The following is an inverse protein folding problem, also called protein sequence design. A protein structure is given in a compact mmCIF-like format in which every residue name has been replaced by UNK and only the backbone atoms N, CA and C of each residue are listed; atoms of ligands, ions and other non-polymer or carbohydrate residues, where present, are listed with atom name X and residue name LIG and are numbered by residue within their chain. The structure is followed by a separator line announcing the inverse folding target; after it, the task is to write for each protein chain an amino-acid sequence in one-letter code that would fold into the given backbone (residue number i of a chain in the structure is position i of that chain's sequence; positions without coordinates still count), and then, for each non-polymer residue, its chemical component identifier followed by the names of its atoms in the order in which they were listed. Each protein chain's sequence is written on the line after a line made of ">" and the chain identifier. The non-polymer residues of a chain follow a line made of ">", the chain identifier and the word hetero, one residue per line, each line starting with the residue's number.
data_IF_452253298247
#
_entry.id   IF_452253298247
#
_cell.length_a   1.000
_cell.length_b   1.000
_cell.length_c   1.000
_cell.angle_alpha   90.00
_cell.angle_beta   90.00
_cell.angle_gamma   90.00
#
_symmetry.space_group_name_H-M   'P 1'
#
loop_
_entity.id
_entity.type
_entity.pdbx_description
1 polymer ?
#
# COMPACT_ATOMS: atom_id res chain seq x y z
N UNK A 1 -15.00 0.05 -4.15
CA UNK A 1 -13.51 0.08 -3.34
C UNK A 1 -13.23 -0.12 -1.55
N UNK A 2 -14.73 -0.32 -1.14
CA UNK A 2 -14.40 -0.27 0.73
C UNK A 2 -15.13 -1.35 1.06
N UNK A 3 -14.09 -1.85 1.92
CA UNK A 3 -13.66 -3.23 2.89
C UNK A 3 -13.96 -2.83 4.05
N UNK A 4 -15.45 -3.53 4.33
CA UNK A 4 -16.12 -3.22 5.87
C UNK A 4 -15.28 -4.46 6.89
N UNK A 5 -15.14 -3.88 7.94
CA UNK A 5 -14.36 -4.56 9.05
C UNK A 5 -15.39 -6.08 9.57
N UNK A 6 -16.54 -5.49 9.35
CA UNK A 6 -17.44 -6.99 9.91
C UNK A 6 -17.38 -7.87 8.73
N UNK A 7 -16.76 -8.06 7.44
CA UNK A 7 -16.78 -9.00 6.47
C UNK A 7 -15.28 -9.70 6.72
N UNK A 8 -14.38 -9.32 7.06
CA UNK A 8 -13.02 -10.05 7.81
C UNK A 8 -13.13 -10.97 8.63
N UNK A 9 -12.48 -12.34 8.48
CA UNK A 9 -12.68 -13.13 9.68
C UNK A 9 -11.47 -13.22 9.72
N UNK A 10 -11.27 -13.50 11.40
CA UNK A 10 -10.13 -13.86 12.20
C UNK A 10 -9.86 -15.08 11.92
N UNK A 11 -8.07 -15.36 12.12
CA UNK A 11 -8.40 -16.68 12.03
C UNK A 11 -6.66 -16.90 12.21
N UNK A 12 -6.62 -17.47 14.00
CA UNK A 12 -5.48 -16.96 14.94
C UNK A 12 -5.20 -16.13 15.35
N UNK A 13 -4.11 -15.24 15.01
CA UNK A 13 -3.78 -13.64 15.33
C UNK A 13 -4.33 -12.89 13.99
N UNK A 14 -4.34 -13.27 12.87
CA UNK A 14 -4.66 -12.35 11.53
C UNK A 14 -5.99 -12.08 11.13
N UNK A 15 -6.19 -11.28 10.52
CA UNK A 15 -7.72 -11.41 9.80
C UNK A 15 -6.87 -11.90 8.31
N UNK A 16 -8.40 -12.03 7.50
CA UNK A 16 -8.64 -12.75 6.67
C UNK A 16 -9.84 -12.09 5.24
N UNK A 17 -9.50 -11.84 4.14
CA UNK A 17 -10.85 -11.51 3.46
C UNK A 17 -11.00 -12.63 2.86
N UNK A 18 -12.10 -13.38 3.34
CA UNK A 18 -12.88 -15.09 2.42
C UNK A 18 -13.00 -14.36 1.47
N UNK A 19 -12.96 -13.35 0.67
CA UNK A 19 -13.49 -12.91 -0.89
C UNK A 19 -11.71 -13.20 -1.82
N UNK A 20 -10.85 -12.97 -1.06
CA UNK A 20 -9.75 -13.33 -1.86
C UNK A 20 -9.36 -14.94 -1.80
N UNK A 21 -9.76 -15.83 -0.94
CA UNK A 21 -9.11 -16.91 -1.18
C UNK A 21 -10.33 -17.63 -1.87
N UNK A 22 -9.44 -18.80 -2.59
CA UNK A 22 -9.92 -19.49 -3.23
C UNK A 22 -9.92 -21.10 -2.74
N UNK A 23 -9.69 -21.15 -1.51
CA UNK A 23 -9.77 -22.19 -0.83
C UNK A 23 -9.53 -21.46 0.77
N UNK A 24 -10.21 -21.99 1.61
CA UNK A 24 -10.19 -21.61 3.46
C UNK A 24 -9.01 -22.63 4.04
N UNK A 25 -7.69 -21.80 4.00
CA UNK A 25 -6.64 -22.57 4.84
C UNK A 25 -6.96 -22.94 6.12
N UNK A 26 -6.86 -23.93 6.43
CA UNK A 26 -7.14 -24.90 7.58
C UNK A 26 -6.47 -24.67 8.82
N UNK A 27 -5.34 -23.78 8.72
CA UNK A 27 -4.82 -23.68 9.94
C UNK A 27 -4.24 -22.37 9.27
N UNK A 28 -4.13 -21.06 10.11
CA UNK A 28 -3.05 -20.01 10.39
C UNK A 28 -3.07 -19.81 11.75
N UNK A 29 -1.86 -18.97 12.32
CA UNK A 29 -1.92 -19.10 13.76
C UNK A 29 -1.53 -17.72 13.69
N UNK A 30 -0.37 -17.78 13.00
CA UNK A 30 0.56 -15.62 13.24
C UNK A 30 0.96 -15.24 11.76
N UNK A 31 1.05 -14.36 11.61
CA UNK A 31 1.76 -13.78 10.45
C UNK A 31 2.15 -14.61 9.42
N UNK A 32 3.04 -15.22 9.86
CA UNK A 32 4.41 -15.82 8.93
C UNK A 32 3.65 -16.68 8.28
N UNK A 33 2.35 -17.62 8.70
CA UNK A 33 1.84 -18.94 8.13
C UNK A 33 1.27 -17.61 7.30
N UNK A 34 0.64 -16.61 7.50
CA UNK A 34 -0.25 -15.84 6.92
C UNK A 34 0.51 -15.23 5.71
N UNK A 35 1.68 -14.93 5.56
CA UNK A 35 2.09 -14.33 4.38
C UNK A 35 2.79 -15.51 4.03
N UNK A 36 3.05 -16.79 4.42
CA UNK A 36 3.56 -18.02 3.57
C UNK A 36 2.25 -19.04 2.45
N UNK A 37 1.23 -18.56 2.44
CA UNK A 37 -0.20 -18.79 1.29
C UNK A 37 0.43 -18.54 0.27
N UNK A 38 0.63 -19.67 -0.66
CA UNK A 38 1.09 -19.32 -2.22
C UNK A 38 -0.25 -19.12 -3.25
N UNK A 39 0.07 -18.24 -3.91
CA UNK A 39 -0.75 -17.72 -4.85
C UNK A 39 -1.58 -18.99 -6.11
N UNK A 40 -1.07 -19.64 -5.83
CA UNK A 40 -1.58 -20.93 -6.69
C UNK A 40 -2.69 -21.73 -5.85
N UNK A 41 -2.35 -22.11 -5.25
CA UNK A 41 -3.34 -22.48 -4.21
C UNK A 41 -4.45 -21.65 -3.42
N UNK A 42 -4.06 -20.79 -3.22
CA UNK A 42 -5.15 -19.45 -2.26
C UNK A 42 -5.45 -18.47 -2.88
N UNK A 43 -4.65 -17.96 -4.12
CA UNK A 43 -5.33 -16.90 -4.74
C UNK A 43 -3.88 -15.57 -4.48
N UNK A 44 -4.63 -14.70 -5.60
CA UNK A 44 -3.29 -13.71 -5.77
C UNK A 44 -2.91 -12.53 -4.90
N UNK A 45 -4.28 -12.60 -4.27
CA UNK A 45 -4.44 -11.78 -2.57
C UNK A 45 -4.59 -11.97 -1.41
N UNK A 46 -4.03 -13.50 -1.50
CA UNK A 46 -4.24 -14.56 -0.31
C UNK A 46 -3.59 -13.88 0.96
N UNK A 47 -2.76 -13.14 0.80
CA UNK A 47 -1.45 -12.61 1.68
C UNK A 47 -1.81 -10.83 2.38
N UNK A 48 -3.16 -10.49 2.09
CA UNK A 48 -3.82 -9.44 2.20
C UNK A 48 -4.95 -9.58 2.20
N UNK A 49 -6.22 -8.49 3.41
CA UNK A 49 -6.63 -8.21 2.86
C UNK A 49 -7.72 -7.31 1.69
N UNK A 50 -6.85 -6.84 1.08
CA UNK A 50 -7.45 -6.09 -0.08
C UNK A 50 -6.84 -6.77 -1.10
N UNK A 51 -7.83 -6.46 -2.00
CA UNK A 51 -8.00 -6.41 -3.85
C UNK A 51 -8.64 -4.94 -4.94
N UNK A 52 -8.46 -5.30 -5.97
CA UNK A 52 -8.56 -4.04 -6.48
C UNK A 52 -10.49 -3.47 -6.44
N UNK A 53 -10.99 -4.26 -6.10
CA UNK A 53 -12.48 -3.89 -5.51
C UNK A 53 -12.63 -3.64 -4.50
N UNK A 54 -11.79 -4.20 -3.06
CA UNK A 54 -11.89 -3.64 -1.75
C UNK A 54 -10.48 -3.35 -1.34
N UNK A 55 -10.54 -1.68 -1.42
CA UNK A 55 -9.08 -1.31 -1.24
C UNK A 55 -8.66 -0.64 0.16
N UNK A 56 -10.13 -0.15 0.19
CA UNK A 56 -10.06 0.27 2.18
C UNK A 56 -10.60 0.11 3.31
N UNK A 57 -10.17 -0.44 4.26
CA UNK A 57 -10.77 -1.28 5.31
C UNK A 57 -11.07 0.25 5.74
N UNK A 58 -12.90 0.31 6.01
CA UNK A 58 -13.84 1.39 6.94
C UNK A 58 -14.16 0.58 8.64
N UNK A 59 -14.22 1.10 9.33
CA UNK A 59 -14.47 0.31 10.75
C UNK A 59 -16.01 1.12 11.30
N UNK A 60 -15.81 2.46 10.90
CA UNK A 60 -17.28 3.48 10.91
C UNK A 60 -17.07 4.28 10.14
N UNK A 61 -18.24 4.92 10.39
CA UNK A 61 -19.16 5.45 9.29
C UNK A 61 -18.45 7.20 9.21
N UNK A 62 -17.10 7.36 9.95
CA UNK A 62 -16.39 8.90 9.60
C UNK A 62 -15.19 7.85 8.38
N UNK A 63 -14.92 6.78 8.70
CA UNK A 63 -13.69 6.03 7.47
C UNK A 63 -14.78 6.00 5.92
N UNK A 64 -15.62 5.54 6.41
CA UNK A 64 -16.39 5.21 5.00
C UNK A 64 -16.79 6.76 4.32
N UNK A 65 -17.04 7.99 4.79
CA UNK A 65 -16.98 9.15 4.06
C UNK A 65 -15.88 9.63 3.49
N UNK A 66 -14.99 8.79 4.19
CA UNK A 66 -13.13 9.56 3.62
C UNK A 66 -12.99 8.42 2.37
N UNK A 67 -13.88 7.72 2.45
CA UNK A 67 -13.41 6.31 0.99
C UNK A 67 -13.89 6.72 -0.12
N UNK A 68 -15.59 7.28 -0.05
CA UNK A 68 -16.34 7.73 -0.45
C UNK A 68 -15.35 9.30 -1.08
N UNK A 69 -14.84 9.93 -0.76
CA UNK A 69 -14.13 11.27 -1.20
C UNK A 69 -13.02 10.59 -1.87
N UNK A 70 -12.01 9.50 -1.76
CA UNK A 70 -11.05 8.66 -1.90
C UNK A 70 -11.75 7.65 -3.34
N UNK A 71 -12.68 7.63 -3.39
CA UNK A 71 -13.86 6.80 -4.40
C UNK A 71 -13.98 7.79 -5.65
N UNK A 72 -14.29 9.42 -4.83
CA UNK A 72 -14.20 10.31 -6.13
C UNK A 72 -13.30 10.60 -6.70
N UNK A 73 -12.11 11.21 -6.33
CA UNK A 73 -10.37 10.98 -6.65
C UNK A 73 -10.34 9.79 -7.59
N UNK A 74 -10.48 8.25 -7.08
CA UNK A 74 -10.12 7.23 -8.07
C UNK A 74 -11.40 7.41 -9.61
N UNK A 75 -12.18 8.05 -9.61
CA UNK A 75 -12.92 7.74 -10.93
C UNK A 75 -12.44 9.07 -11.68
N UNK A 76 -12.05 10.09 -10.93
CA UNK A 76 -11.24 11.32 -11.89
C UNK A 76 -9.88 10.63 -12.34
N UNK A 77 -9.24 9.60 -11.89
CA UNK A 77 -8.00 9.58 -12.17
C UNK A 77 -8.40 8.20 -13.18
N UNK A 78 -9.37 7.57 -13.19
CA UNK A 78 -9.56 6.47 -14.23
C UNK A 78 -10.21 7.57 -15.49
N UNK A 79 -11.07 8.47 -15.31
CA UNK A 79 -11.40 9.11 -16.20
C UNK A 79 -10.40 10.30 -16.98
N UNK A 80 -9.54 10.57 -16.27
CA UNK A 80 -8.79 11.18 -17.27
C UNK A 80 -7.34 11.03 -16.55
N UNK A 81 -7.08 9.46 -16.84
CA UNK A 81 -6.00 9.08 -16.54
C UNK A 81 -4.69 9.89 -17.20
N UNK A 82 -4.69 10.39 -18.37
CA UNK A 82 -3.12 11.18 -19.02
C UNK A 82 -2.36 12.32 -18.14
N UNK A 83 -4.00 13.08 -17.50
CA UNK A 83 -3.29 13.85 -16.38
C UNK A 83 -2.63 13.87 -15.35
N UNK A 84 -2.74 12.55 -14.89
CA UNK A 84 -2.25 11.56 -13.32
C UNK A 84 -0.91 10.94 -13.74
N UNK A 85 -1.08 10.33 -14.80
CA UNK A 85 -0.52 9.71 -15.28
C UNK A 85 0.61 9.74 -16.53
N UNK A 86 2.04 10.11 -16.68
CA UNK A 86 2.57 10.32 -17.86
C UNK A 86 2.01 9.31 -19.26
N UNK A 87 2.39 9.55 -20.00
CA UNK A 87 1.12 8.66 -21.33
C UNK A 87 2.28 7.19 -21.82
N UNK A 88 3.61 7.30 -21.54
CA UNK A 88 4.58 6.27 -21.65
C UNK A 88 4.09 5.01 -20.03
N UNK A 89 3.90 5.70 -18.98
CA UNK A 89 3.91 5.28 -17.68
C UNK A 89 2.33 4.45 -17.81
N UNK A 90 1.19 4.93 -18.09
CA UNK A 90 -0.14 4.58 -18.40
C UNK A 90 -0.51 3.54 -19.43
N UNK A 91 0.38 3.35 -20.35
CA UNK A 91 0.35 2.66 -21.21
C UNK A 91 1.19 1.14 -20.75
N UNK A 92 2.19 1.50 -20.09
CA UNK A 92 2.96 0.72 -20.08
C UNK A 92 2.21 -0.08 -18.73
N UNK A 93 1.35 0.69 -18.05
CA UNK A 93 0.83 0.36 -16.45
C UNK A 93 -0.53 -0.65 -17.12
N UNK A 94 -1.54 -0.16 -18.20
CA UNK A 94 -1.87 -1.13 -18.86
C UNK A 94 -1.94 -2.68 -18.88
N UNK A 95 -0.54 -2.79 -19.79
CA UNK A 95 0.16 -4.34 -20.18
C UNK A 95 0.42 -4.96 -18.72
N UNK A 96 0.46 -4.37 -17.57
CA UNK A 96 1.21 -5.22 -16.45
C UNK A 96 -0.02 -5.55 -16.02
N UNK A 97 -0.68 -4.60 -15.71
CA UNK A 97 -1.93 -5.04 -14.61
C UNK A 97 -2.22 -6.19 -14.81
N UNK A 98 -3.14 -7.12 -13.86
CA UNK A 98 -3.80 -8.13 -13.71
C UNK A 98 -5.30 -8.04 -12.88
N UNK A 99 -5.37 -6.73 -13.39
CA UNK A 99 -6.76 -6.46 -12.36
C UNK A 99 -7.71 -4.86 -13.16
N UNK A 100 -8.53 -4.90 -13.21
CA UNK A 100 -9.62 -3.59 -13.99
C UNK A 100 -9.48 -2.29 -13.27
N UNK A 101 -8.81 -1.30 -13.82
CA UNK A 101 -8.90 -0.22 -13.37
C UNK A 101 -7.28 0.55 -13.27
N UNK A 102 -6.61 0.86 -12.97
CA UNK A 102 -5.10 1.51 -12.40
C UNK A 102 -5.12 1.93 -10.54
N UNK A 103 -3.41 1.18 -10.29
CA UNK A 103 -3.05 1.33 -9.04
C UNK A 103 -3.60 2.87 -8.06
N UNK A 104 -3.67 3.23 -7.25
CA UNK A 104 -4.18 4.13 -6.53
C UNK A 104 -3.58 3.74 -5.11
N UNK A 105 -4.06 3.06 -4.19
CA UNK A 105 -3.91 3.09 -2.51
C UNK A 105 -4.74 1.91 -2.11
N UNK A 106 -4.01 1.43 -0.93
CA UNK A 106 -4.96 0.93 -0.61
C UNK A 106 -4.46 0.77 1.55
N UNK A 107 -5.47 0.10 2.19
CA UNK A 107 -5.25 0.56 3.59
C UNK A 107 -6.22 1.05 4.73
N UNK A 108 -6.09 1.25 5.66
CA UNK A 108 -7.44 1.65 6.70
C UNK A 108 -7.64 3.43 6.57
N UNK A 109 -8.56 3.64 5.78
CA UNK A 109 -8.88 5.23 5.87
C UNK A 109 -8.97 5.99 7.26
N UNK A 110 -9.04 5.09 8.14
CA UNK A 110 -8.77 5.36 9.54
C UNK A 110 -7.50 5.68 10.52
N UNK A 111 -6.87 5.07 9.62
CA UNK A 111 -5.45 4.76 10.02
C UNK A 111 -4.62 6.23 11.17
N UNK A 112 -4.57 7.09 10.34
CA UNK A 112 -3.99 8.38 10.94
C UNK A 112 -2.60 8.52 10.22
N UNK A 113 -1.90 7.35 9.70
CA UNK A 113 -0.53 7.05 9.30
C UNK A 113 -0.45 6.55 8.03
N UNK A 114 0.19 7.69 7.43
CA UNK A 114 0.38 6.94 5.66
C UNK A 114 1.88 6.89 5.68
N UNK A 115 1.92 5.71 5.03
CA UNK A 115 3.54 5.49 4.37
C UNK A 115 3.20 5.77 2.14
N UNK A 116 4.15 6.52 2.02
CA UNK A 116 4.09 6.70 0.49
C UNK A 116 5.48 6.89 -0.20
N UNK A 117 5.39 5.61 -0.96
CA UNK A 117 6.28 4.95 -1.32
C UNK A 117 6.42 5.83 -3.20
N UNK A 118 7.83 5.38 -3.78
CA UNK A 118 7.85 5.90 -5.00
C UNK A 118 6.69 5.67 -6.44
N UNK A 119 6.65 4.67 -6.67
CA UNK A 119 5.79 4.08 -8.02
C UNK A 119 5.14 2.47 -7.77
N UNK A 120 4.16 2.33 -8.55
CA UNK A 120 3.72 0.58 -8.28
C UNK A 120 5.58 -0.13 -9.18
N UNK A 121 5.27 -0.83 -8.38
CA UNK A 121 6.79 -2.40 -8.70
C UNK A 121 6.13 -3.35 -9.42
N UNK A 122 6.15 -3.59 -10.91
CA UNK A 122 5.73 -4.76 -11.86
C UNK A 122 5.02 -5.76 -11.44
N UNK A 123 6.09 -6.43 -10.17
CA UNK A 123 5.46 -7.54 -10.00
C UNK A 123 4.45 -7.61 -8.97
N UNK A 124 4.42 -6.16 -8.00
CA UNK A 124 3.47 -5.95 -7.45
C UNK A 124 2.67 -4.89 -7.32
N UNK A 125 2.22 -3.92 -7.23
CA UNK A 125 1.20 -3.14 -6.86
C UNK A 125 1.06 -2.76 -8.83
N UNK A 126 2.14 -2.42 -9.20
CA UNK A 126 1.67 -2.53 -10.82
C UNK A 126 0.83 -3.31 -11.47
N UNK A 127 0.74 -4.75 -11.15
CA UNK A 127 0.44 -6.10 -11.55
C UNK A 127 -1.05 -6.45 -10.74
N UNK A 128 -0.87 -6.28 -9.13
CA UNK A 128 -2.28 -6.39 -8.32
C UNK A 128 -2.79 -5.29 -8.19
N UNK A 129 -2.34 -4.13 -8.21
CA UNK A 129 -3.05 -3.00 -7.70
C UNK A 129 -3.00 -2.46 -6.49
N UNK A 130 -2.16 -3.34 -5.73
CA UNK A 130 -1.64 -3.29 -4.17
C UNK A 130 -0.66 -3.00 -3.95
N UNK A 131 -0.22 -1.54 -3.21
CA UNK A 131 0.59 -0.94 -2.68
C UNK A 131 1.39 -1.94 -1.93
N UNK A 132 2.79 -2.18 -1.65
CA UNK A 132 3.69 -2.62 -1.21
C UNK A 132 3.55 -4.07 -0.75
N UNK A 133 2.39 -5.09 -1.85
CA UNK A 133 2.78 -5.98 -2.11
C UNK A 133 3.14 -6.99 -2.86
N UNK A 134 3.45 -8.09 -2.96
CA UNK A 134 3.88 -9.30 -3.71
C UNK A 134 5.37 -9.10 -4.12
N UNK A 135 6.26 -7.90 -4.50
CA UNK A 135 7.14 -7.66 -4.91
C UNK A 135 8.07 -7.68 -3.29
N UNK A 136 9.33 -8.18 -3.81
CA UNK A 136 10.43 -8.10 -2.80
C UNK A 136 10.54 -7.06 -1.64
N UNK A 137 10.07 -5.79 -2.13
CA UNK A 137 10.32 -4.80 -1.57
C UNK A 137 9.30 -4.45 -0.22
N UNK A 138 8.21 -4.67 -0.95
CA UNK A 138 6.81 -4.93 -0.42
C UNK A 138 6.78 -5.78 0.49
N UNK A 139 7.06 -6.86 0.33
CA UNK A 139 7.06 -8.32 1.27
C UNK A 139 7.72 -7.99 1.97
N UNK A 140 9.38 -7.29 2.06
CA UNK A 140 10.12 -7.24 2.87
C UNK A 140 9.53 -5.91 3.92
N UNK A 141 8.92 -5.08 3.58
CA UNK A 141 8.11 -3.85 4.10
C UNK A 141 7.23 -4.81 5.01
N UNK A 142 6.02 -5.37 4.52
CA UNK A 142 5.01 -6.49 5.14
C UNK A 142 5.53 -6.83 6.06
N UNK A 143 6.47 -7.87 6.05
CA UNK A 143 7.37 -8.22 7.48
C UNK A 143 7.94 -7.78 8.33
N UNK A 144 8.54 -6.14 8.04
CA UNK A 144 9.09 -5.40 8.85
C UNK A 144 8.06 -5.11 9.75
N UNK A 145 7.00 -4.72 9.17
CA UNK A 145 5.76 -4.14 9.77
C UNK A 145 5.18 -5.24 11.00
N UNK A 146 4.98 -6.50 10.47
CA UNK A 146 4.74 -7.62 11.30
C UNK A 146 5.62 -7.92 12.34
N UNK A 147 7.08 -7.65 12.35
CA UNK A 147 7.88 -8.02 13.33
C UNK A 147 7.75 -6.56 14.06
N UNK A 148 7.53 -5.80 13.94
CA UNK A 148 7.46 -4.52 15.16
C UNK A 148 6.03 -4.47 15.71
N UNK A 149 5.42 -5.69 15.24
CA UNK A 149 4.02 -5.61 15.84
C UNK A 149 2.61 -4.93 14.99
N UNK A 150 3.17 -4.45 13.80
CA UNK A 150 2.09 -3.62 13.14
C UNK A 150 1.46 -4.61 12.02
N UNK A 151 0.20 -4.52 11.98
CA UNK A 151 -0.69 -5.13 10.82
C UNK A 151 -0.54 -4.15 9.91
N UNK A 152 0.61 -4.93 8.92
CA UNK A 152 0.19 -3.68 7.22
C UNK A 152 -0.90 -3.11 6.91
N UNK A 153 -2.06 -4.12 6.83
CA UNK A 153 -2.89 -3.90 5.85
C UNK A 153 -3.57 -2.88 6.73
N UNK A 154 -4.01 -2.63 8.46
CA UNK A 154 -4.30 -1.21 8.88
C UNK A 154 -3.57 0.21 8.59
N UNK A 155 -2.45 0.01 7.91
CA UNK A 155 -1.57 1.44 7.53
C UNK A 155 -2.48 1.41 6.62
N UNK A 156 -2.60 2.84 5.76
CA UNK A 156 -2.48 3.57 4.96
C UNK A 156 -1.38 3.59 3.95
N UNK A 157 -1.38 3.21 2.50
CA UNK A 157 -0.15 2.44 1.80
C UNK A 157 -0.36 3.41 0.60
N UNK A 158 0.47 4.29 0.24
CA UNK A 158 0.26 4.52 -1.58
C UNK A 158 2.08 5.01 -1.85
N UNK A 159 1.26 5.37 -3.27
CA UNK A 159 2.60 6.20 -4.04
C UNK A 159 3.02 7.19 -4.61
N UNK A 160 3.14 8.66 -4.82
CA UNK A 160 4.24 9.29 -5.33
C UNK A 160 3.09 9.27 -6.91
N UNK A 161 4.10 8.23 -8.03
CA UNK A 161 2.88 7.65 -8.58
C UNK A 161 1.89 6.63 -8.85
N UNK A 162 1.08 6.77 -9.85
CA UNK A 162 0.03 5.91 -9.23
C UNK A 162 0.13 4.72 -11.03
N UNK A 163 1.22 5.26 -12.71
CA UNK A 163 1.37 4.11 -12.98
C UNK A 163 2.40 4.05 -13.09
N UNK A 164 2.90 2.74 -12.90
CA UNK A 164 4.06 1.96 -13.34
C UNK A 164 4.90 2.23 -14.13
N UNK A 165 6.01 2.88 -14.20
CA UNK A 165 7.29 3.12 -14.60
C UNK A 165 7.50 1.45 -15.34
N UNK A 166 7.88 1.89 -16.57
CA UNK A 166 8.82 1.34 -17.82
C UNK A 166 10.03 0.23 -17.13
N UNK A 167 10.20 -0.98 -16.70
CA UNK A 167 11.71 -1.29 -16.73
C UNK A 167 11.97 -0.94 -14.73
N UNK A 168 10.74 -0.73 -14.50
CA UNK A 168 10.43 -0.15 -12.73
C UNK A 168 11.66 0.90 -12.86
N UNK A 169 11.89 2.39 -13.76
CA UNK A 169 13.02 3.24 -13.93
C UNK A 169 11.65 4.34 -13.73
N UNK A 170 11.78 4.82 -12.35
CA UNK A 170 10.64 6.50 -12.64
C UNK A 170 12.09 7.65 -12.68
N UNK A 171 11.09 8.31 -13.63
CA UNK A 171 11.89 9.70 -14.87
C UNK A 171 11.73 10.56 -13.74
N UNK A 172 11.20 10.25 -12.53
CA UNK A 172 10.70 11.92 -11.73
C UNK A 172 9.43 11.71 -11.90
N UNK A 173 8.38 12.71 -11.12
CA UNK A 173 6.95 12.96 -11.07
C UNK A 173 6.95 14.36 -11.78
N UNK A 174 5.25 14.45 -12.29
CA UNK A 174 5.00 15.67 -12.69
C UNK A 174 3.86 16.21 -11.90
N UNK A 175 3.37 17.41 -12.75
CA UNK A 175 2.62 18.21 -11.40
C UNK A 175 1.49 17.47 -11.47
N UNK A 176 0.47 16.72 -12.05
CA UNK A 176 -0.56 15.51 -12.03
C UNK A 176 -0.69 14.62 -11.09
N UNK A 177 0.46 14.14 -11.06
CA UNK A 177 0.92 12.95 -9.87
C UNK A 177 0.94 13.26 -8.74
N UNK A 178 1.49 15.11 -8.67
CA UNK A 178 1.65 16.01 -7.19
C UNK A 178 0.10 16.05 -6.69
N UNK A 179 -0.72 16.70 -7.18
CA UNK A 179 -1.70 17.33 -7.11
C UNK A 179 -2.45 15.85 -6.81
N UNK A 180 -2.67 14.59 -7.54
CA UNK A 180 -3.70 13.44 -7.08
C UNK A 180 -2.94 13.00 -5.48
N UNK A 181 -1.64 13.19 -5.48
CA UNK A 181 -1.33 12.79 -4.15
C UNK A 181 -1.66 13.77 -2.95
N UNK A 182 -1.30 15.25 -3.15
CA UNK A 182 -1.72 16.22 -2.27
C UNK A 182 -3.41 16.18 -2.01
N UNK A 183 -4.70 15.62 -3.03
CA UNK A 183 -5.61 15.61 -2.80
C UNK A 183 -5.93 14.48 -2.15
N UNK A 184 -5.35 13.15 -2.05
CA UNK A 184 -5.49 12.06 -1.63
C UNK A 184 -5.26 12.63 -0.06
N UNK A 185 -3.83 12.97 0.29
CA UNK A 185 -3.56 13.16 1.49
C UNK A 185 -4.24 14.22 2.26
N UNK A 186 -5.30 15.39 1.27
CA UNK A 186 -5.86 15.92 2.16
C UNK A 186 -7.12 15.40 2.57
N UNK A 187 -7.48 14.04 1.77
CA UNK A 187 -9.02 13.76 1.93
C UNK A 187 -8.76 12.58 3.24
N UNK A 188 -7.33 12.16 3.09
CA UNK A 188 -6.99 10.72 4.21
C UNK A 188 -6.74 11.85 6.06
N UNK A 189 -6.16 13.11 5.52
CA UNK A 189 -6.15 13.99 7.10
C UNK A 189 -4.78 12.76 7.68
N UNK A 190 -3.86 12.57 7.99
CA UNK A 190 -3.01 12.14 8.19
C UNK A 190 -2.42 12.37 9.58
N UNK A 191 -2.40 12.00 10.64
CA UNK A 191 -1.52 12.13 11.69
C UNK A 191 0.12 12.23 11.85
N UNK A 192 0.31 11.30 10.99
CA UNK A 192 1.96 11.36 10.55
C UNK A 192 1.97 10.36 9.08
N UNK A 193 2.92 11.31 8.44
CA UNK A 193 3.46 10.85 7.25
C UNK A 193 4.72 10.38 6.74
N UNK A 194 5.24 8.95 6.52
CA UNK A 194 6.53 8.31 6.05
C UNK A 194 6.91 8.48 4.49
N UNK A 195 7.80 9.07 4.20
CA UNK A 195 8.34 9.06 2.83
C UNK A 195 9.24 8.19 2.67
N UNK A 196 8.78 6.49 2.26
CA UNK A 196 9.83 5.93 1.81
C UNK A 196 10.55 5.79 0.34
N UNK A 197 11.45 6.52 0.57
CA UNK A 197 12.98 6.53 -0.37
C UNK A 197 12.68 8.22 -0.77
N UNK A 198 13.68 8.36 -1.30
CA UNK A 198 14.13 10.08 -1.79
C UNK A 198 13.00 10.23 -3.21
N UNK A 199 12.41 10.05 -3.41
CA UNK A 199 11.36 9.81 -4.51
C UNK A 199 9.92 10.68 -3.54
N UNK A 200 9.62 9.54 -3.11
CA UNK A 200 8.36 10.38 -1.80
C UNK A 200 9.11 11.68 -1.04
N UNK A 201 10.47 11.69 -0.29
CA UNK A 201 10.72 12.65 0.06
C UNK A 201 10.31 14.32 -0.45
N UNK A 202 11.36 13.96 -1.72
CA UNK A 202 11.36 15.54 -2.75
C UNK A 202 9.41 15.85 -3.19
N UNK A 203 8.50 14.80 -3.47
CA UNK A 203 7.23 15.32 -3.55
C UNK A 203 6.26 15.46 -2.35
N UNK A 204 7.06 15.16 -1.11
CA UNK A 204 6.11 15.83 -0.17
C UNK A 204 6.78 17.01 0.80
N UNK A 205 7.87 17.15 0.42
CA UNK A 205 8.53 18.30 0.78
C UNK A 205 8.40 19.52 -0.57
N UNK A 206 7.66 19.46 -1.76
CA UNK A 206 7.41 19.95 -3.06
C UNK A 206 5.98 20.60 -2.65
N UNK A 207 5.06 19.68 -2.05
CA UNK A 207 3.89 19.61 -1.37
C UNK A 207 3.43 20.38 0.15
N UNK A 208 4.74 20.74 0.89
CA UNK A 208 4.96 21.14 2.27
C UNK A 208 4.46 20.37 3.52
N UNK A 209 4.19 19.15 3.13
CA UNK A 209 4.00 18.18 4.00
C UNK A 209 5.01 17.91 4.90
N UNK A 210 4.74 18.02 6.38
CA UNK A 210 5.90 17.45 7.50
C UNK A 210 5.66 16.01 7.39
N UNK A 211 7.17 14.92 7.65
CA UNK A 211 6.95 13.79 6.88
C UNK A 211 8.41 13.38 7.62
N UNK A 212 8.40 11.74 8.18
CA UNK A 212 9.69 10.83 8.66
C UNK A 212 10.29 10.14 7.11
N UNK A 213 11.37 10.49 7.08
CA UNK A 213 12.00 9.77 5.97
C UNK A 213 12.83 8.13 6.63
N UNK A 214 12.26 7.35 5.42
CA UNK A 214 12.83 6.00 5.82
C UNK A 214 13.49 5.54 4.69
N UNK A 215 14.02 4.91 4.50
CA UNK A 215 15.14 3.76 3.78
C UNK A 215 14.14 3.40 2.96
N UNK A 216 13.47 3.19 1.38
CA UNK A 216 13.07 2.01 0.39
C UNK A 216 13.45 0.68 0.98
N UNK A 217 12.58 -0.26 1.11
CA UNK A 217 13.14 -1.43 1.20
C UNK A 217 13.58 -1.93 0.13
N UNK A 218 13.71 -1.64 -1.17
CA UNK A 218 14.37 -2.00 -2.36
C UNK A 218 16.00 -1.49 -2.27
N UNK A 219 16.43 -0.89 -0.86
CA UNK A 219 17.55 -0.60 -0.60
C UNK A 219 18.01 -1.58 0.04
N UNK A 220 17.64 -2.31 0.77
CA UNK A 220 18.16 -3.88 1.64
C UNK A 220 17.92 -4.95 0.88
N UNK A 221 16.89 -4.55 0.17
CA UNK A 221 16.41 -6.00 -0.76
C UNK A 221 18.01 -6.07 -2.18
N UNK A 222 17.90 -4.81 -2.60
CA UNK A 222 19.91 -5.19 -3.51
C UNK A 222 20.32 -5.44 -2.76
N UNK A 223 20.87 -5.52 -1.57
CA UNK A 223 21.89 -6.16 -0.50
C UNK A 223 21.63 -7.40 -0.36
N UNK A 224 20.84 -8.24 -0.73
CA UNK A 224 20.45 -9.42 -0.40
C UNK A 224 19.64 -9.91 1.28
N UNK A 225 19.12 -8.69 1.82
CA UNK A 225 18.41 -8.62 2.64
C UNK A 225 17.07 -9.21 2.68
N UNK A 226 16.70 -10.36 2.60
CA UNK A 226 15.18 -10.46 2.11
C UNK A 226 13.65 -10.62 3.73
N UNK A 227 14.57 -10.85 4.79
CA UNK A 227 13.83 -11.17 5.77
C UNK A 227 14.32 -9.76 6.79
N UNK A 228 13.21 -9.39 7.88
CA UNK A 228 14.02 -8.11 8.21
C UNK A 228 15.26 -8.15 9.69
N UNK A 229 16.19 -7.61 9.74
CA UNK A 229 17.23 -7.64 10.23
C UNK A 229 17.04 -6.46 11.22
N UNK A 230 18.31 -6.30 12.41
CA UNK A 230 18.34 -5.08 13.37
C UNK A 230 18.02 -3.73 12.48
N UNK A 231 18.94 -3.38 11.31
CA UNK A 231 19.37 -2.17 10.37
C UNK A 231 17.74 -2.00 10.25
N UNK A 232 16.78 -2.43 9.51
CA UNK A 232 15.68 -2.15 8.91
C UNK A 232 14.85 -1.90 10.03
N UNK A 233 14.91 -2.95 11.19
CA UNK A 233 13.51 -3.13 12.31
C UNK A 233 14.05 -1.85 13.24
N UNK A 234 15.09 -0.97 13.50
CA UNK A 234 15.50 -0.13 14.02
C UNK A 234 14.73 1.32 13.36
N UNK A 235 15.18 1.05 12.19
CA UNK A 235 14.61 2.22 11.24
C UNK A 235 13.58 2.50 11.24
N UNK A 236 12.79 1.52 10.86
CA UNK A 236 11.27 1.56 10.85
C UNK A 236 10.31 1.67 12.58
N UNK A 237 11.04 1.47 13.14
CA UNK A 237 10.53 2.05 14.83
C UNK A 237 9.72 2.69 15.05
N UNK A 238 9.85 3.70 14.07
CA UNK A 238 9.37 4.78 13.95
C UNK A 238 8.21 5.23 13.62
N UNK A 239 7.32 4.17 13.15
CA UNK A 239 6.19 4.20 12.47
C UNK A 239 5.33 3.43 13.77
N UNK A 240 5.91 2.66 14.03
CA UNK A 240 5.51 1.80 15.82
C UNK A 240 5.18 3.29 16.37
N UNK A 241 5.94 4.05 16.94
CA UNK A 241 6.17 5.29 17.90
C UNK A 241 4.94 6.10 17.51
N UNK A 242 4.98 5.98 16.14
CA UNK A 242 3.88 7.07 15.73
C UNK A 242 2.30 6.54 15.74
N UNK A 243 2.14 4.82 16.08
CA UNK A 243 1.11 4.30 16.02
C UNK A 243 0.66 4.31 17.81
N UNK A 244 1.45 4.18 18.36
CA UNK A 244 1.29 4.00 19.85
C UNK A 244 0.84 2.80 20.03
N UNK A 245 0.11 3.12 21.44
CA UNK A 245 -0.78 1.72 22.04
C UNK A 245 -1.53 1.42 20.93
N UNK A 246 -1.19 0.46 20.08
CA UNK A 246 -2.24 0.03 18.99
C UNK A 246 -3.76 -1.02 19.72
N UNK A 247 -4.64 -0.63 19.78
CA UNK A 247 -5.85 -1.37 20.26
C UNK A 247 -6.81 -1.32 19.22
N UNK A 248 -6.59 -2.62 18.49
CA UNK A 248 -7.80 -3.71 17.70
C UNK A 248 -7.79 -5.13 18.11
#
# INVERSE_FOLDING_TARGET
>A
MLLRFENLKKVGEVYINPGNLRTIPLALRDWRDFLSLDETTYGVYARTIYNPSERFLVVNERDEKTVRDLEGLYRELLKDSLRFCREEYHHYQLQVGEFEGLPFANGWAGSGIVLVGEAPGRKGCGKTGICFYRDASGMLLRKTLFSLGINPDFVYMTNVVKCNPPGNRLRGFGEGELELLERELEVVKPRAIFAIGRTAEKALKRLGFEFTYLRHPAWYVRRGIREPNGDILEEYSAIKEAFGEWTF
#
